data_IF_797320497280
#
_entry.id   IF_797320497280
#
_cell.length_a   1.000
_cell.length_b   1.000
_cell.length_c   1.000
_cell.angle_alpha   90.00
_cell.angle_beta   90.00
_cell.angle_gamma   90.00
#
_symmetry.space_group_name_H-M   'P 1'
#
loop_
_entity.id
_entity.type
_entity.pdbx_description
1 polymer ?
#
# COMPACT_ATOMS: atom_id res chain seq x y z
N UNK A 1 14.75 -4.59 6.05
CA UNK A 1 15.08 -3.34 5.36
C UNK A 1 16.61 -3.31 5.36
N UNK A 2 17.17 -3.21 3.87
CA UNK A 2 18.37 -3.60 3.82
C UNK A 2 19.32 -2.59 4.27
N UNK A 3 19.12 -1.45 4.54
CA UNK A 3 19.29 0.25 4.96
C UNK A 3 19.29 0.61 6.26
N UNK A 4 18.62 -0.33 7.19
CA UNK A 4 18.59 -0.31 8.80
C UNK A 4 17.33 0.47 8.73
N UNK A 5 16.40 1.06 7.41
CA UNK A 5 15.48 1.85 7.70
C UNK A 5 13.91 1.25 8.12
N UNK A 6 13.01 1.91 8.98
CA UNK A 6 11.88 1.03 9.33
C UNK A 6 10.72 1.33 8.15
N UNK A 7 9.76 0.10 8.14
CA UNK A 7 8.97 -0.11 6.90
C UNK A 7 7.67 -0.40 8.30
N UNK A 8 6.69 0.31 7.75
CA UNK A 8 4.92 0.11 8.01
C UNK A 8 4.37 -0.38 6.77
N UNK A 9 3.77 -1.56 6.99
CA UNK A 9 3.29 -2.56 6.05
C UNK A 9 1.63 -2.74 6.45
N UNK A 10 0.97 -1.34 5.51
CA UNK A 10 -0.67 -1.61 6.07
C UNK A 10 -0.80 -2.34 4.84
N UNK A 11 -1.65 -3.15 5.50
CA UNK A 11 -2.57 -4.77 5.11
C UNK A 11 -4.12 -4.49 5.06
N UNK A 12 -4.97 -3.54 3.97
CA UNK A 12 -5.96 -3.11 3.72
C UNK A 12 -6.59 -4.57 2.84
N UNK A 13 -6.63 -5.76 2.72
CA UNK A 13 -6.50 -6.90 1.56
C UNK A 13 -6.82 -7.88 3.18
N UNK A 14 -8.39 -8.27 3.16
CA UNK A 14 -9.28 -9.23 3.94
C UNK A 14 -8.65 -10.85 4.29
N UNK A 15 -8.24 -10.93 2.78
CA UNK A 15 -7.64 -11.98 2.63
C UNK A 15 -6.28 -12.64 3.42
N UNK A 16 -5.70 -11.14 3.92
CA UNK A 16 -4.29 -11.51 4.98
C UNK A 16 -3.10 -11.86 4.52
N UNK A 17 -2.43 -11.42 3.55
CA UNK A 17 -1.24 -12.44 2.53
C UNK A 17 -0.11 -11.45 3.10
N UNK A 18 0.30 -10.46 3.78
CA UNK A 18 1.10 -9.79 4.49
C UNK A 18 1.10 -10.14 6.07
N UNK A 19 0.01 -10.91 6.63
CA UNK A 19 0.25 -11.39 8.19
C UNK A 19 0.30 -12.51 7.77
N UNK A 20 0.19 -13.58 6.72
CA UNK A 20 0.39 -14.98 6.19
C UNK A 20 1.43 -15.06 6.10
N UNK A 21 2.56 -14.02 5.54
CA UNK A 21 3.42 -13.92 4.92
C UNK A 21 4.20 -13.74 6.34
N UNK A 22 4.47 -12.74 6.99
CA UNK A 22 5.12 -12.56 8.17
C UNK A 22 5.31 -13.49 9.29
N UNK A 23 3.37 -14.53 9.59
CA UNK A 23 4.11 -15.22 9.91
C UNK A 23 4.54 -16.99 9.25
N UNK A 24 4.59 -17.33 8.01
CA UNK A 24 5.26 -17.99 7.50
C UNK A 24 6.91 -17.58 7.70
N UNK A 25 7.05 -16.36 7.84
CA UNK A 25 8.25 -15.98 7.54
C UNK A 25 9.43 -15.72 8.89
N UNK A 26 8.25 -15.44 10.14
CA UNK A 26 8.95 -15.44 11.39
C UNK A 26 9.26 -16.91 12.03
N UNK A 27 7.85 -17.93 11.35
CA UNK A 27 8.38 -19.41 11.94
C UNK A 27 10.28 -20.30 10.81
N UNK A 28 10.40 -19.47 10.02
CA UNK A 28 11.60 -19.49 9.48
C UNK A 28 12.75 -18.47 10.18
N UNK A 29 12.48 -17.92 11.46
CA UNK A 29 13.79 -16.71 11.29
C UNK A 29 14.04 -16.03 10.05
N UNK A 30 12.83 -15.51 9.34
CA UNK A 30 13.37 -14.91 7.90
C UNK A 30 12.65 -13.23 8.19
N UNK A 31 11.64 -13.27 9.31
CA UNK A 31 11.00 -11.84 9.21
C UNK A 31 11.91 -10.72 9.61
N UNK A 32 12.00 -9.86 9.26
CA UNK A 32 12.62 -8.66 9.34
C UNK A 32 12.39 -7.70 10.42
N UNK A 33 12.79 -7.92 11.67
CA UNK A 33 12.36 -6.71 13.04
C UNK A 33 11.97 -5.37 12.31
N UNK A 34 12.98 -4.44 11.62
CA UNK A 34 12.31 -3.12 10.73
C UNK A 34 11.20 -3.45 10.26
N UNK A 35 10.62 -4.43 9.74
CA UNK A 35 9.25 -4.56 9.54
C UNK A 35 8.07 -4.61 10.42
N UNK A 36 7.20 -3.84 10.12
CA UNK A 36 5.47 -4.20 11.15
C UNK A 36 4.54 -4.23 10.30
N UNK A 37 3.80 -4.90 10.50
CA UNK A 37 2.04 -4.90 9.97
C UNK A 37 1.20 -4.50 10.85
N UNK A 38 0.57 -3.39 9.94
CA UNK A 38 -0.98 -2.51 10.19
C UNK A 38 -1.85 -3.20 9.52
N UNK A 39 -2.87 -3.73 10.54
CA UNK A 39 -4.50 -3.71 9.85
C UNK A 39 -5.44 -2.95 9.38
N UNK A 40 -5.60 -2.56 8.11
CA UNK A 40 -5.80 -1.23 7.60
C UNK A 40 -7.22 -1.51 6.71
N UNK A 41 -8.21 -2.22 6.47
CA UNK A 41 -8.82 -3.18 5.79
C UNK A 41 -10.50 -2.27 6.31
N UNK A 42 -10.60 -1.35 7.09
CA UNK A 42 -11.59 -0.12 7.10
C UNK A 42 -10.77 1.23 7.69
N UNK A 43 -11.42 1.96 6.91
CA UNK A 43 -10.97 3.52 6.98
C UNK A 43 -10.79 4.02 8.61
N UNK A 44 -11.12 3.75 9.21
CA UNK A 44 -10.85 3.87 10.80
C UNK A 44 -9.61 3.30 11.43
N UNK A 45 -9.29 1.94 10.48
CA UNK A 45 -8.09 1.67 11.21
C UNK A 45 -7.09 2.28 10.57
N UNK A 46 -6.71 3.04 9.29
CA UNK A 46 -6.25 3.15 8.37
C UNK A 46 -5.43 4.51 9.06
N UNK A 47 -6.49 5.41 9.71
CA UNK A 47 -6.34 6.76 10.22
C UNK A 47 -5.00 6.69 11.34
N UNK A 48 -5.96 5.20 12.24
CA UNK A 48 -5.18 4.73 13.53
C UNK A 48 -3.55 4.47 12.99
N UNK A 49 -3.74 3.68 11.98
CA UNK A 49 -2.13 3.16 11.69
C UNK A 49 -1.67 3.81 11.11
N UNK A 50 -1.92 5.13 10.60
CA UNK A 50 -0.69 6.16 9.78
C UNK A 50 -0.25 6.93 11.18
N UNK A 51 -1.56 7.44 12.41
CA UNK A 51 -0.80 7.60 13.27
C UNK A 51 0.40 7.55 14.57
N UNK A 52 0.02 6.25 14.26
CA UNK A 52 0.91 4.98 15.89
C UNK A 52 2.11 4.61 14.65
N UNK A 53 2.17 4.37 13.05
CA UNK A 53 3.20 4.75 12.19
C UNK A 53 4.20 5.97 11.98
N UNK A 54 3.24 6.95 12.19
CA UNK A 54 4.15 8.58 12.52
C UNK A 54 4.96 8.93 13.80
N UNK A 55 3.78 8.08 14.80
CA UNK A 55 4.31 8.57 16.08
C UNK A 55 5.94 7.56 16.48
N UNK A 56 5.61 6.27 15.70
CA UNK A 56 6.64 5.55 15.99
C UNK A 56 7.96 6.08 15.25
N UNK A 57 7.57 7.14 14.32
CA UNK A 57 8.75 7.33 13.19
C UNK A 57 9.21 6.22 12.09
N UNK A 58 8.39 5.60 11.79
CA UNK A 58 8.74 4.92 10.43
C UNK A 58 9.62 5.54 9.26
N UNK A 59 10.10 4.84 8.59
CA UNK A 59 11.30 5.42 7.48
C UNK A 59 9.97 5.64 5.66
N UNK A 60 9.05 4.50 5.87
CA UNK A 60 8.31 4.51 4.81
C UNK A 60 7.04 3.54 5.41
N UNK A 61 6.11 3.49 4.67
CA UNK A 61 4.97 3.21 5.09
C UNK A 61 4.34 3.00 3.63
N UNK A 62 4.01 1.46 3.08
CA UNK A 62 3.59 0.91 1.71
C UNK A 62 2.28 0.28 2.38
N UNK A 63 1.41 0.32 1.51
CA UNK A 63 0.25 0.14 1.58
C UNK A 63 0.07 -1.25 -0.02
N UNK A 64 -0.30 -2.29 0.93
CA UNK A 64 -1.05 -3.29 0.06
C UNK A 64 -2.52 -3.04 0.15
N UNK A 65 -3.66 -2.77 -1.07
CA UNK A 65 -4.22 -2.32 -1.33
C UNK A 65 -5.00 -3.54 -1.86
N UNK A 66 -6.71 -4.10 -1.45
CA UNK A 66 -7.38 -5.07 -2.07
C UNK A 66 -8.00 -4.72 -3.39
N UNK A 67 -8.36 -5.37 -4.22
CA UNK A 67 -8.90 -5.21 -5.61
C UNK A 67 -10.20 -4.53 -5.52
N UNK A 68 -10.24 -3.61 -6.62
CA UNK A 68 -11.62 -3.03 -6.68
C UNK A 68 -11.39 -1.38 -6.22
N UNK A 69 -12.67 -0.67 -6.74
CA UNK A 69 -12.65 0.85 -6.60
C UNK A 69 -13.25 0.83 -5.04
N UNK A 70 -12.70 1.39 -3.88
CA UNK A 70 -13.38 1.57 -2.59
C UNK A 70 -12.75 3.18 -1.78
N UNK A 71 -13.98 3.27 -1.16
CA UNK A 71 -13.35 4.55 -0.78
C UNK A 71 -11.89 4.50 0.21
N UNK A 72 -11.73 3.32 0.42
CA UNK A 72 -10.18 3.16 1.13
C UNK A 72 -9.06 3.44 0.17
N UNK A 73 -9.22 2.43 -0.78
CA UNK A 73 -8.14 2.84 -1.98
C UNK A 73 -7.92 3.89 -2.31
N UNK A 74 -9.30 5.08 -2.44
CA UNK A 74 -9.10 6.56 -2.68
C UNK A 74 -8.44 7.24 -2.21
N UNK A 75 -8.58 6.83 -0.32
CA UNK A 75 -7.67 7.65 0.49
C UNK A 75 -6.37 7.09 0.67
N UNK A 76 -6.30 6.13 0.44
CA UNK A 76 -4.49 5.59 0.01
C UNK A 76 -3.91 6.22 -0.88
N UNK A 77 -4.58 6.45 -2.41
CA UNK A 77 -4.09 7.02 -3.69
C UNK A 77 -3.94 8.54 -3.06
N UNK A 78 -4.78 9.08 -2.71
CA UNK A 78 -4.82 10.90 -2.78
C UNK A 78 -3.59 10.95 -1.52
N UNK A 79 -3.28 10.13 -0.28
CA UNK A 79 -2.34 10.37 0.50
C UNK A 79 -1.01 9.80 0.30
N UNK A 80 -0.54 9.03 -0.83
CA UNK A 80 0.70 8.28 -1.30
C UNK A 80 1.41 9.58 -1.71
N UNK A 81 2.94 9.34 -1.28
CA UNK A 81 4.07 9.98 -1.90
C UNK A 81 3.99 9.40 -3.51
N UNK A 82 3.96 7.70 -3.59
CA UNK A 82 4.24 7.48 -4.63
C UNK A 82 3.52 6.26 -5.15
N UNK A 83 3.13 6.11 -6.24
CA UNK A 83 1.79 4.82 -6.64
C UNK A 83 2.57 4.33 -7.37
N UNK A 84 2.74 2.43 -7.26
CA UNK A 84 2.95 1.82 -7.91
C UNK A 84 2.31 1.04 -8.36
N UNK A 85 1.87 0.90 -9.55
CA UNK A 85 1.13 -0.70 -10.51
C UNK A 85 2.31 -1.66 -11.07
N UNK A 86 2.19 -2.72 -10.19
CA UNK A 86 3.12 -4.00 -10.58
C UNK A 86 2.29 -4.41 -12.03
N UNK A 87 2.89 -5.23 -12.40
CA UNK A 87 2.09 -5.66 -14.15
C UNK A 87 3.20 -6.78 -14.82
N UNK A 88 2.62 -7.66 -15.20
CA UNK A 88 3.26 -8.79 -15.69
C UNK A 88 3.70 -8.51 -17.06
N UNK A 89 4.67 -9.05 -17.89
CA UNK A 89 4.90 -8.67 -19.50
C UNK A 89 4.05 -9.19 -20.25
N UNK A 90 2.14 -9.46 -19.90
CA UNK A 90 1.19 -10.29 -20.70
C UNK A 90 0.53 -8.78 -21.39
N UNK A 91 0.12 -8.90 -22.91
CA UNK A 91 -0.64 -8.34 -23.33
C UNK A 91 -1.97 -7.90 -22.26
N UNK A 92 -2.55 -8.78 -21.51
CA UNK A 92 -3.33 -8.72 -20.72
C UNK A 92 -3.36 -7.84 -19.65
N UNK A 93 -2.43 -8.16 -18.73
CA UNK A 93 -1.54 -7.46 -17.91
C UNK A 93 -1.38 -6.13 -17.67
N UNK A 94 -0.74 -5.52 -19.43
CA UNK A 94 -0.82 -4.41 -19.51
C UNK A 94 -1.63 -3.70 -19.65
N UNK A 95 -2.97 -3.86 -20.56
CA UNK A 95 -3.93 -3.13 -20.31
C UNK A 95 -4.93 -3.18 -18.89
N UNK A 96 -4.92 -4.14 -17.79
CA UNK A 96 -5.67 -3.83 -16.64
C UNK A 96 -4.59 -3.11 -15.92
N UNK A 97 -3.11 -2.93 -16.20
CA UNK A 97 -2.02 -1.78 -15.68
C UNK A 97 -2.37 -0.42 -15.83
N UNK A 98 -2.95 -0.18 -17.05
CA UNK A 98 -3.15 1.00 -18.25
C UNK A 98 -4.42 1.24 -17.56
N UNK A 99 -5.51 0.21 -17.43
CA UNK A 99 -6.76 0.74 -16.91
C UNK A 99 -6.76 1.41 -15.26
N UNK A 100 -5.73 0.74 -14.32
CA UNK A 100 -5.45 1.44 -13.12
C UNK A 100 -4.43 2.29 -13.19
N UNK A 101 -3.98 2.79 -14.07
CA UNK A 101 -3.02 4.23 -14.28
C UNK A 101 -4.48 5.26 -14.54
N UNK A 102 -5.10 5.26 -15.70
CA UNK A 102 -6.25 5.61 -15.54
C UNK A 102 -6.90 6.42 -14.68
N UNK A 103 -7.28 5.17 -13.95
CA UNK A 103 -8.15 5.74 -12.77
C UNK A 103 -7.61 6.34 -11.78
N UNK A 104 -6.41 6.17 -11.42
CA UNK A 104 -5.64 7.02 -10.75
C UNK A 104 -5.86 8.16 -11.20
N UNK A 105 -4.96 8.26 -12.54
CA UNK A 105 -4.95 10.53 -13.58
C UNK A 105 -6.24 10.80 -12.78
N UNK A 106 -7.89 9.88 -13.35
CA UNK A 106 -9.08 10.50 -12.95
C UNK A 106 -9.53 10.73 -11.63
N UNK A 107 -8.94 10.08 -10.65
CA UNK A 107 -8.82 10.39 -9.32
C UNK A 107 -8.02 11.75 -8.78
N UNK A 108 -7.44 11.36 -9.16
CA UNK A 108 -6.28 12.92 -8.94
C UNK A 108 -6.77 14.24 -9.49
N UNK A 109 -7.33 13.50 -10.70
CA UNK A 109 -8.03 15.12 -11.43
C UNK A 109 -9.01 15.34 -10.79
N UNK A 110 -9.74 14.54 -10.32
CA UNK A 110 -11.18 14.75 -9.33
C UNK A 110 -11.20 15.51 -7.84
N UNK A 111 -10.09 15.23 -6.92
CA UNK A 111 -9.36 15.50 -6.27
C UNK A 111 -8.72 17.17 -6.45
N UNK A 112 -8.62 17.21 -7.43
CA UNK A 112 -7.51 18.60 -7.45
C UNK A 112 -6.12 18.57 -7.02
N UNK A 113 -5.63 17.09 -7.25
CA UNK A 113 -4.14 16.71 -6.68
C UNK A 113 -3.52 16.91 -7.44
N UNK A 114 -2.02 17.27 -7.26
CA UNK A 114 -0.98 17.39 -8.55
C UNK A 114 -1.13 15.85 -9.33
N UNK A 115 -0.95 15.99 -10.29
CA UNK A 115 -0.81 14.66 -10.97
C UNK A 115 0.52 14.76 -11.56
N UNK A 116 1.64 13.85 -10.76
CA UNK A 116 2.67 13.92 -11.37
C UNK A 116 3.32 13.55 -12.72
N UNK A 117 3.60 14.37 -13.51
CA UNK A 117 4.00 14.50 -14.84
C UNK A 117 5.34 14.07 -14.57
N UNK A 118 5.93 12.87 -15.87
CA UNK A 118 6.73 12.91 -15.81
C UNK A 118 8.36 13.49 -16.55
#
# INVERSE_FOLDING_TARGET
AADGKTIALFEADENRPLSKWKENATRRNAWDPLCEIFITDELPLLEVAYEEAAGRGFDYCLVETHHGSSELNNTVIASSNLLLIPTMLTPLDADEALATFRYIIELLIGENLAIPAA
#
